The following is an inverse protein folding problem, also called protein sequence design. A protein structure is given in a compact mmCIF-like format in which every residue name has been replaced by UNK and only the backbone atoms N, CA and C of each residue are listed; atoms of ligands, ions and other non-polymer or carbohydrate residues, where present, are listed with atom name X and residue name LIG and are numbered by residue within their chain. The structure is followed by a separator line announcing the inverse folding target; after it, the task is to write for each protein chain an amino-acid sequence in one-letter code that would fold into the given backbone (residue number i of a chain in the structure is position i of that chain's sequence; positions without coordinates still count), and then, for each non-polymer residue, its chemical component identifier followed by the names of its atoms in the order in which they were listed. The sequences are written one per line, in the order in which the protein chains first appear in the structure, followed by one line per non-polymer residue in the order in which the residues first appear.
data_IF_142890099160
#
_entry.id   IF_142890099160
#
_cell.length_a   1.000
_cell.length_b   1.000
_cell.length_c   1.000
_cell.angle_alpha   90.00
_cell.angle_beta   90.00
_cell.angle_gamma   90.00
#
_symmetry.space_group_name_H-M   'P 1'
#
loop_
_entity.id
_entity.type
_entity.pdbx_description
1 polymer ?
#
# COMPACT_ATOMS: atom_id res chain seq x y z
N UNK A 1 -15.84 -3.67 -2.00
CA UNK A 1 -14.96 -3.54 -1.29
C UNK A 1 -13.98 -4.14 -1.02
N UNK A 2 -13.28 -3.30 -1.78
CA UNK A 2 -11.23 -3.33 -1.90
C UNK A 2 -11.27 -3.58 -0.35
N UNK A 3 -10.44 -5.20 -0.61
CA UNK A 3 -9.16 -5.26 0.66
C UNK A 3 -7.74 -4.63 0.79
N UNK A 4 -7.79 -4.09 1.79
CA UNK A 4 -6.05 -3.44 1.83
C UNK A 4 -5.31 -4.91 1.60
N UNK A 5 -3.85 -4.23 1.67
CA UNK A 5 -2.57 -5.28 1.42
C UNK A 5 -2.21 -5.37 2.97
N UNK A 6 -2.86 -4.33 4.10
CA UNK A 6 -2.22 -4.28 5.26
C UNK A 6 -3.35 -5.36 6.14
N UNK A 7 -4.24 -6.10 5.78
CA UNK A 7 -5.16 -6.86 6.36
C UNK A 7 -4.49 -7.92 6.34
N UNK A 8 -4.03 -8.70 4.98
CA UNK A 8 -2.98 -10.00 4.81
C UNK A 8 -1.73 -9.61 5.97
N UNK A 9 -1.56 -9.01 5.26
CA UNK A 9 -0.10 -8.50 6.56
C UNK A 9 -0.34 -8.56 8.13
N UNK A 10 -1.45 -7.94 8.82
CA UNK A 10 -1.70 -8.48 9.74
C UNK A 10 -2.35 -9.60 10.42
N UNK A 11 -2.90 -10.41 9.16
CA UNK A 11 -3.65 -11.62 9.46
C UNK A 11 -2.79 -12.24 9.94
N UNK A 12 -1.69 -12.18 8.69
CA UNK A 12 -0.15 -13.33 9.11
C UNK A 12 0.82 -12.83 10.31
N UNK A 13 0.72 -11.73 10.60
CA UNK A 13 1.55 -11.27 12.05
C UNK A 13 1.07 -11.72 13.00
N UNK A 14 -0.15 -11.92 13.69
CA UNK A 14 -1.24 -12.26 13.99
C UNK A 14 -1.36 -13.64 14.39
N UNK A 15 -0.82 -14.95 13.22
CA UNK A 15 -0.99 -15.93 13.18
C UNK A 15 0.44 -16.30 13.53
N UNK A 16 1.49 -16.03 13.41
CA UNK A 16 2.89 -16.44 13.28
C UNK A 16 2.96 -15.84 15.07
N UNK A 17 2.44 -14.75 15.67
CA UNK A 17 3.07 -13.95 17.06
C UNK A 17 2.06 -15.37 17.66
N UNK A 18 0.83 -15.83 17.54
CA UNK A 18 -0.08 -16.71 18.13
C UNK A 18 0.61 -18.00 18.40
N UNK A 19 1.52 -18.19 17.21
CA UNK A 19 2.16 -19.67 17.35
C UNK A 19 3.19 -20.04 18.13
N UNK A 20 4.05 -18.73 17.71
CA UNK A 20 5.57 -18.39 18.67
C UNK A 20 5.22 -18.48 20.36
N UNK A 21 4.09 -17.55 20.84
CA UNK A 21 3.51 -17.82 22.17
C UNK A 21 2.91 -18.81 22.31
N UNK A 22 2.62 -20.09 21.40
CA UNK A 22 2.40 -21.32 21.63
C UNK A 22 3.76 -22.13 21.65
N UNK A 23 4.73 -21.70 21.57
CA UNK A 23 5.70 -22.70 20.97
C UNK A 23 5.88 -23.70 20.02
N UNK A 24 4.93 -23.46 19.26
CA UNK A 24 4.67 -24.15 17.93
C UNK A 24 5.43 -23.35 16.52
N UNK A 25 6.00 -22.63 16.78
CA UNK A 25 7.16 -21.89 16.33
C UNK A 25 8.16 -21.00 16.85
N UNK A 26 9.20 -21.25 15.95
CA UNK A 26 10.35 -20.57 17.04
C UNK A 26 10.93 -19.23 16.33
N UNK A 27 10.92 -18.62 17.03
CA UNK A 27 11.50 -16.98 16.87
C UNK A 27 12.40 -16.53 15.94
N UNK A 28 13.59 -17.68 16.13
CA UNK A 28 14.55 -17.48 15.28
C UNK A 28 14.59 -18.08 13.78
N UNK A 29 13.01 -19.08 13.54
CA UNK A 29 12.58 -20.13 12.31
C UNK A 29 12.63 -18.89 11.29
N UNK A 30 12.89 -19.16 10.01
CA UNK A 30 12.80 -18.58 8.59
C UNK A 30 11.14 -18.43 8.39
N UNK A 31 10.31 -19.46 9.01
CA UNK A 31 8.82 -19.69 8.50
C UNK A 31 8.23 -17.96 9.41
N UNK A 32 9.14 -17.66 10.65
CA UNK A 32 9.25 -16.37 11.46
C UNK A 32 8.81 -15.08 10.91
N UNK A 33 8.78 -14.68 9.35
CA UNK A 33 9.54 -14.07 9.02
C UNK A 33 8.34 -12.52 9.20
N UNK A 34 6.63 -13.01 9.53
CA UNK A 34 6.17 -11.71 9.44
C UNK A 34 6.24 -10.78 10.57
N UNK A 35 6.39 -10.85 11.82
CA UNK A 35 7.15 -9.92 12.76
C UNK A 35 8.22 -8.98 12.36
N UNK A 36 9.14 -9.92 11.52
CA UNK A 36 10.80 -8.98 10.75
C UNK A 36 9.99 -8.22 9.97
N UNK A 37 8.75 -8.48 8.49
CA UNK A 37 8.50 -8.07 7.34
C UNK A 37 7.56 -6.66 7.74
N UNK A 38 6.32 -7.16 8.71
CA UNK A 38 5.40 -6.36 9.09
C UNK A 38 5.37 -6.27 10.45
N UNK A 39 6.20 -5.23 10.93
CA UNK A 39 5.92 -5.18 12.45
C UNK A 39 4.27 -4.38 12.63
N UNK A 40 3.68 -4.49 13.55
CA UNK A 40 2.51 -4.10 13.73
C UNK A 40 2.44 -2.15 13.48
N UNK A 41 3.83 -1.75 14.25
CA UNK A 41 3.80 0.08 13.79
C UNK A 41 3.81 0.76 11.82
N UNK A 42 5.27 -0.72 11.55
CA UNK A 42 4.50 -0.39 10.17
C UNK A 42 2.98 -0.65 9.39
N UNK A 43 2.57 -1.80 9.96
CA UNK A 43 1.24 -1.86 8.95
C UNK A 43 0.47 -0.48 9.66
N UNK A 44 0.31 -0.34 10.89
CA UNK A 44 -0.41 0.81 11.35
C UNK A 44 0.11 2.17 10.18
N UNK A 45 0.87 2.53 10.25
CA UNK A 45 1.91 3.34 9.61
C UNK A 45 1.43 3.51 7.59
N UNK A 46 0.89 2.38 7.70
CA UNK A 46 0.45 2.26 6.49
C UNK A 46 -0.47 2.57 6.42
N UNK A 47 -1.75 2.28 7.27
CA UNK A 47 -3.19 2.16 7.27
C UNK A 47 -3.39 3.46 7.33
N UNK A 48 -2.49 4.45 8.02
CA UNK A 48 -2.95 5.86 8.26
C UNK A 48 -2.62 6.32 6.72
N UNK A 49 -1.50 5.59 6.27
CA UNK A 49 -1.27 6.44 4.78
C UNK A 49 -2.35 6.47 3.79
N UNK A 50 -3.32 5.46 3.70
CA UNK A 50 -4.04 4.92 3.05
C UNK A 50 -5.62 5.20 3.47
N UNK A 51 -5.77 5.24 4.59
CA UNK A 51 -6.90 6.12 5.24
C UNK A 51 -6.76 7.69 4.94
N UNK A 52 -6.02 8.26 5.03
CA UNK A 52 -5.22 9.64 4.04
C UNK A 52 -6.38 9.66 2.27
N UNK A 53 -5.12 9.08 1.93
CA UNK A 53 -5.54 8.79 0.76
C UNK A 53 -7.14 8.18 0.54
N UNK A 54 -7.18 7.49 0.65
CA UNK A 54 -8.68 7.19 0.44
C UNK A 54 -10.24 8.35 0.80
N UNK A 55 -9.89 8.94 1.79
CA UNK A 55 -10.09 10.03 2.18
C UNK A 55 -10.28 11.15 0.94
N UNK A 56 -9.09 11.70 0.29
CA UNK A 56 -8.49 12.53 -0.59
C UNK A 56 -9.45 12.01 -1.85
N UNK A 57 -9.26 10.75 -2.10
CA UNK A 57 -10.13 10.05 -3.13
C UNK A 57 -11.72 10.58 -3.18
N UNK A 58 -12.27 10.23 -2.25
CA UNK A 58 -13.36 10.57 -1.74
C UNK A 58 -14.32 11.66 -1.94
N UNK A 59 -13.26 12.66 -1.75
CA UNK A 59 -13.57 14.60 -1.46
C UNK A 59 -13.26 14.72 -3.36
N UNK A 60 -12.97 14.20 -3.88
CA UNK A 60 -12.92 14.11 -5.67
C UNK A 60 -14.23 14.61 -6.17
N UNK A 61 -14.79 15.41 -7.06
CA UNK A 61 -15.57 15.49 -7.56
C UNK A 61 -15.43 16.12 -8.85
N UNK A 62 -15.66 15.37 -10.24
CA UNK A 62 -15.15 15.67 -11.27
C UNK A 62 -14.17 16.04 -11.57
N UNK A 63 -13.19 15.16 -10.51
CA UNK A 63 -11.46 16.08 -10.50
C UNK A 63 -11.10 15.99 -12.08
N UNK A 64 -10.06 16.66 -12.24
CA UNK A 64 -8.75 16.87 -13.57
C UNK A 64 -8.15 16.11 -13.11
N UNK A 65 -7.20 15.77 -14.05
CA UNK A 65 -6.40 14.15 -14.18
C UNK A 65 -4.78 14.99 -13.09
N UNK A 66 -4.33 15.97 -13.08
CA UNK A 66 -3.98 16.80 -12.58
C UNK A 66 -4.12 16.43 -10.83
N UNK A 67 -5.51 16.78 -10.60
CA UNK A 67 -5.59 16.39 -8.92
C UNK A 67 -6.21 15.05 -8.63
N UNK A 68 -5.80 14.31 -9.41
CA UNK A 68 -6.12 12.78 -9.59
C UNK A 68 -4.73 12.37 -9.49
N UNK A 69 -3.59 12.82 -10.25
CA UNK A 69 -2.06 12.48 -9.91
C UNK A 69 -1.43 12.73 -8.58
N UNK A 70 -2.22 14.24 -8.29
CA UNK A 70 -1.40 14.99 -7.38
C UNK A 70 -2.56 13.78 -6.20
N UNK A 71 -3.21 13.34 -6.37
CA UNK A 71 -3.49 12.47 -4.84
C UNK A 71 -2.51 11.26 -5.29
N UNK A 72 -2.50 10.54 -5.97
CA UNK A 72 -1.38 9.87 -6.27
C UNK A 72 -0.26 9.51 -5.86
N UNK A 73 0.51 10.86 -5.90
CA UNK A 73 1.52 11.44 -5.44
C UNK A 73 1.72 11.37 -4.04
N UNK A 74 1.06 12.24 -3.15
CA UNK A 74 1.36 12.01 -2.24
C UNK A 74 0.63 10.97 -1.16
N UNK A 75 0.47 10.01 -1.83
CA UNK A 75 0.25 9.09 -0.96
C UNK A 75 1.69 7.52 -1.21
N UNK A 76 2.18 8.20 -2.59
CA UNK A 76 3.10 7.11 -3.10
C UNK A 76 4.79 7.79 -2.18
N UNK A 77 4.35 8.98 -2.26
CA UNK A 77 5.69 10.07 -1.55
C UNK A 77 5.50 9.50 0.29
N UNK A 78 4.24 9.67 1.02
CA UNK A 78 4.16 9.72 2.05
C UNK A 78 4.37 7.90 2.53
N UNK A 79 3.93 6.98 1.56
CA UNK A 79 4.76 5.49 1.30
C UNK A 79 5.96 5.32 1.36
N UNK A 80 6.68 5.96 0.56
CA UNK A 80 8.35 6.41 0.62
C UNK A 80 8.86 6.77 2.16
N UNK A 81 8.14 7.94 2.55
CA UNK A 81 8.39 8.13 4.11
C UNK A 81 8.02 6.96 5.00
N UNK A 82 7.21 6.14 5.18
CA UNK A 82 6.67 5.14 5.80
C UNK A 82 7.65 3.94 5.62
N UNK A 83 8.39 3.82 4.36
CA UNK A 83 9.60 2.83 4.19
C UNK A 83 10.70 2.91 4.18
N UNK A 84 11.19 4.38 4.72
CA UNK A 84 12.31 4.89 5.04
C UNK A 84 12.43 4.92 6.50
N UNK A 85 11.28 5.33 7.80
CA UNK A 85 11.05 5.11 8.82
C UNK A 85 11.11 3.79 9.06
N UNK A 86 10.97 2.96 8.33
CA UNK A 86 10.52 1.26 9.26
C UNK A 86 11.86 0.39 8.76
N UNK A 87 13.13 0.60 7.43
CA UNK A 87 14.06 0.59 7.64
C UNK A 87 14.27 -0.26 6.12
N UNK A 88 13.05 -0.06 5.16
CA UNK A 88 13.14 -0.55 3.59
C UNK A 88 12.27 -2.20 3.65
N UNK A 89 10.78 -1.69 4.46
CA UNK A 89 10.08 -2.72 4.88
C UNK A 89 8.96 -3.40 3.34
N UNK A 90 8.81 -2.31 2.38
CA UNK A 90 8.32 -2.34 1.50
C UNK A 90 9.22 -3.28 0.14
N UNK A 91 9.01 -4.21 0.36
CA UNK A 91 9.75 -5.46 -0.62
C UNK A 91 9.22 -5.28 -2.08
N UNK A 92 9.66 -6.27 -2.84
CA UNK A 92 8.76 -6.25 -4.66
C UNK A 92 6.92 -6.80 -4.47
N UNK A 93 6.80 -7.90 -3.54
CA UNK A 93 5.34 -8.11 -2.97
C UNK A 93 4.72 -6.91 -2.17
N UNK A 94 5.16 -6.55 -1.51
CA UNK A 94 4.09 -5.28 -0.92
C UNK A 94 3.95 -3.73 -1.61
N UNK A 95 5.20 -3.70 -2.68
CA UNK A 95 4.92 -3.08 -4.06
C UNK A 95 3.99 -3.06 -4.89
N UNK A 96 4.05 -4.75 -5.43
CA UNK A 96 2.67 -4.67 -6.37
C UNK A 96 1.53 -4.66 -5.80
N UNK A 97 1.10 -5.05 -4.83
CA UNK A 97 -0.17 -5.14 -3.44
C UNK A 97 -0.23 -3.66 -3.35
N UNK A 98 0.98 -2.70 -3.01
CA UNK A 98 -0.04 -0.92 -2.73
C UNK A 98 0.26 -0.62 -3.79
N UNK A 99 0.66 -0.75 -5.19
CA UNK A 99 0.45 0.09 -6.46
C UNK A 99 -1.02 -0.33 -6.98
N UNK A 100 -1.24 -2.30 -6.95
CA UNK A 100 -2.84 -2.18 -7.22
C UNK A 100 -3.93 -1.86 -6.58
N UNK A 101 -3.54 -1.47 -4.63
CA UNK A 101 -4.27 -0.75 -4.12
C UNK A 101 -5.13 0.34 -4.32
N UNK A 102 -3.63 1.00 -4.85
CA UNK A 102 -4.10 2.54 -5.09
C UNK A 102 -4.84 2.69 -6.41
N UNK A 103 -4.39 2.16 -7.71
CA UNK A 103 -5.35 1.59 -8.52
C UNK A 103 -6.86 1.32 -8.30
N UNK A 104 -6.89 0.25 -7.48
CA UNK A 104 -8.69 0.13 -7.12
C UNK A 104 -9.09 1.00 -6.62
N UNK A 105 -8.53 1.71 -5.64
CA UNK A 105 -9.26 2.89 -4.76
C UNK A 105 -9.52 3.83 -5.78
N UNK A 106 -8.96 4.24 -7.18
CA UNK A 106 -9.83 5.23 -8.00
C UNK A 106 -10.59 4.54 -8.68
N UNK A 107 -10.85 3.34 -8.76
CA UNK A 107 -11.32 2.80 -10.31
C UNK A 107 -12.56 2.13 -9.40
N UNK A 108 -12.74 2.40 -8.03
CA UNK A 108 -13.77 2.03 -7.33
C UNK A 108 -14.39 3.32 -7.05
N UNK A 109 -14.00 4.45 -7.11
CA UNK A 109 -14.72 6.08 -6.81
C UNK A 109 -15.08 6.24 -8.05
N UNK A 110 -14.89 4.87 -9.63
CA UNK A 110 -15.49 5.48 -10.99
C UNK A 110 -14.42 6.26 -11.67
N UNK A 111 -13.10 6.28 -11.18
CA UNK A 111 -11.93 7.26 -12.13
C UNK A 111 -11.77 5.70 -13.12
N UNK A 112 -11.63 6.60 -14.49
CA UNK A 112 -11.21 5.79 -15.45
C UNK A 112 -9.68 5.59 -15.30
N UNK A 113 -8.49 4.62 -14.44
CA UNK A 113 -7.53 5.08 -14.69
C UNK A 113 -6.85 4.52 -16.00
N UNK A 114 -7.38 3.62 -16.29
CA UNK A 114 -6.45 3.10 -18.07
C UNK A 114 -6.69 4.66 -18.85
N UNK A 115 -7.99 5.24 -18.80
CA UNK A 115 -7.86 6.18 -19.75
C UNK A 115 -6.90 7.35 -19.39
N UNK A 116 -6.75 7.61 -17.98
CA UNK A 116 -6.16 8.40 -17.29
C UNK A 116 -4.81 8.36 -17.66
N UNK A 117 -3.82 7.46 -17.39
CA UNK A 117 -2.78 6.82 -17.92
C UNK A 117 -2.39 7.60 -19.27
N UNK A 118 -3.42 6.66 -20.29
CA UNK A 118 -3.27 6.67 -21.61
C UNK A 118 -2.92 8.11 -21.89
N UNK A 119 -3.77 9.13 -21.34
CA UNK A 119 -4.25 10.35 -22.21
C UNK A 119 -2.23 10.98 -21.39
N UNK A 120 -1.79 10.30 -21.14
CA UNK A 120 0.08 10.82 -20.73
C UNK A 120 1.07 10.01 -21.38
N UNK A 121 0.86 9.20 -21.96
CA UNK A 121 1.69 8.08 -22.96
C UNK A 121 2.03 7.31 -21.62
N UNK A 122 0.91 6.95 -20.96
CA UNK A 122 1.52 5.41 -19.63
C UNK A 122 0.92 4.28 -19.66
N UNK A 123 0.85 3.45 -19.14
CA UNK A 123 0.21 2.08 -19.21
C UNK A 123 -0.36 2.44 -17.60
N UNK A 124 -1.52 1.66 -17.15
CA UNK A 124 -1.90 1.50 -16.18
C UNK A 124 -1.04 1.17 -15.09
N UNK A 125 -0.46 0.26 -15.67
CA UNK A 125 0.32 0.01 -14.30
C UNK A 125 1.43 0.91 -14.11
N UNK A 126 1.45 1.37 -14.47
CA UNK A 126 3.10 2.74 -14.58
C UNK A 126 2.29 4.07 -13.60
N UNK A 127 0.86 4.02 -13.35
CA UNK A 127 0.45 5.04 -12.22
C UNK A 127 1.14 5.48 -11.09
N UNK A 128 1.85 4.54 -10.13
CA UNK A 128 2.87 5.25 -9.05
C UNK A 128 3.91 5.00 -9.64
N UNK A 129 4.39 4.83 -10.71
CA UNK A 129 5.74 4.34 -11.11
C UNK A 129 6.73 5.57 -10.88
N UNK A 130 6.35 7.02 -11.46
CA UNK A 130 6.66 8.20 -11.31
C UNK A 130 7.69 8.66 -9.84
N UNK A 131 7.11 7.87 -8.86
CA UNK A 131 7.38 8.64 -7.70
C UNK A 131 7.47 7.93 -6.50
N UNK A 132 7.70 6.11 -6.78
CA UNK A 132 8.67 5.34 -6.16
C UNK A 132 10.21 5.51 -6.01
N UNK A 133 10.19 5.17 -4.39
CA UNK A 133 11.54 5.20 -4.31
C UNK A 133 11.98 3.72 -3.82
N UNK A 134 11.05 3.01 -3.54
CA UNK A 134 10.87 1.66 -2.87
C UNK A 134 10.79 0.62 -3.63
#
# INVERSE_FOLDING_TARGET
MITRPTERWGRELRDQLGRIAAGTLAEDDPAAYAPYLWPAAFIAAVDTTLDAYEADVRSLSSPSDDQVFASVQRVVEALNEVDEEHGGKIETGEREALAEYIDDVLTDAGIDVEGLTSRRDRERHELTDEWREW
#
